data_IF_301021361306
#
_entry.id   IF_301021361306
#
_cell.length_a   1.000
_cell.length_b   1.000
_cell.length_c   1.000
_cell.angle_alpha   90.00
_cell.angle_beta   90.00
_cell.angle_gamma   90.00
#
_symmetry.space_group_name_H-M   'P 1'
#
loop_
_entity.id
_entity.type
_entity.pdbx_description
1 polymer ?
#
# COMPACT_ATOMS: atom_id res chain seq x y z
N UNK A 1 2.06 -8.42 4.01
CA UNK A 1 0.86 -8.81 3.66
C UNK A 1 1.00 -10.58 3.56
N UNK A 2 1.37 -11.22 2.95
CA UNK A 2 1.42 -13.13 2.49
C UNK A 2 1.61 -13.53 4.30
N UNK A 3 2.67 -13.11 4.79
CA UNK A 3 2.39 -13.69 6.18
C UNK A 3 1.31 -13.32 7.04
N UNK A 4 1.06 -12.00 7.05
CA UNK A 4 -0.33 -11.76 7.89
C UNK A 4 -1.51 -12.78 7.36
N UNK A 5 -1.58 -12.77 6.04
CA UNK A 5 -2.68 -13.32 5.64
C UNK A 5 -2.78 -15.02 6.07
N UNK A 6 -1.68 -15.86 6.14
CA UNK A 6 -0.95 -16.85 6.81
C UNK A 6 -1.63 -16.93 8.30
N UNK A 7 -1.25 -15.39 8.85
CA UNK A 7 -1.40 -15.62 10.36
C UNK A 7 -2.80 -15.50 11.10
N UNK A 8 -3.77 -14.75 10.15
CA UNK A 8 -5.10 -14.59 10.11
C UNK A 8 -6.06 -15.75 9.56
N UNK A 9 -5.33 -16.58 8.68
CA UNK A 9 -5.95 -18.08 8.65
C UNK A 9 -6.34 -17.51 6.42
N UNK A 10 -6.75 -16.26 6.13
CA UNK A 10 -6.94 -16.00 4.77
C UNK A 10 -6.30 -16.48 3.51
N UNK A 11 -5.18 -16.64 4.08
CA UNK A 11 -4.29 -17.86 2.92
C UNK A 11 -4.57 -19.02 2.76
N UNK A 12 -4.88 -19.63 3.88
CA UNK A 12 -5.06 -21.05 4.03
C UNK A 12 -6.14 -21.39 3.70
N UNK A 13 -8.07 -20.25 4.07
CA UNK A 13 -8.83 -20.55 2.80
C UNK A 13 -8.66 -20.68 1.45
N UNK A 14 -7.77 -19.61 1.28
CA UNK A 14 -7.64 -19.86 -0.10
C UNK A 14 -6.73 -20.89 -0.90
N UNK A 15 -5.97 -21.07 -0.34
CA UNK A 15 -4.46 -22.29 -0.40
C UNK A 15 -4.25 -23.11 0.42
N UNK A 16 -5.22 -24.12 0.73
CA UNK A 16 -5.78 -25.52 1.84
C UNK A 16 -5.09 -26.15 2.15
N UNK A 17 -4.18 -26.83 1.16
CA UNK A 17 -2.60 -26.73 0.89
C UNK A 17 -1.53 -26.33 2.04
N UNK A 18 -1.79 -24.98 2.21
CA UNK A 18 -0.73 -24.13 2.94
C UNK A 18 -1.56 -24.02 4.58
N UNK A 19 -1.18 -24.82 5.23
CA UNK A 19 -2.06 -25.24 6.46
C UNK A 19 -1.74 -24.30 7.76
N UNK A 20 -2.38 -23.78 8.56
CA UNK A 20 -1.62 -23.10 9.93
C UNK A 20 -1.05 -23.51 11.56
N UNK A 21 -0.18 -24.02 10.89
CA UNK A 21 1.27 -25.46 11.36
C UNK A 21 2.51 -24.91 10.96
N UNK A 22 3.38 -25.69 11.82
CA UNK A 22 4.83 -25.64 11.57
C UNK A 22 4.77 -26.18 10.04
N UNK A 23 4.14 -27.44 9.44
CA UNK A 23 4.19 -28.13 7.76
C UNK A 23 3.93 -27.05 7.48
N UNK A 24 2.50 -26.38 7.07
CA UNK A 24 1.97 -25.20 6.23
C UNK A 24 3.40 -23.98 6.04
N UNK A 25 3.62 -23.89 7.08
CA UNK A 25 4.92 -22.31 7.42
C UNK A 25 6.02 -22.68 6.32
N UNK A 26 6.48 -24.12 6.79
CA UNK A 26 8.04 -24.23 5.81
C UNK A 26 7.65 -24.66 4.31
N UNK A 27 6.24 -24.82 4.00
CA UNK A 27 5.89 -24.95 2.47
C UNK A 27 5.48 -23.51 2.00
N UNK A 28 5.17 -22.57 2.84
CA UNK A 28 5.13 -21.28 2.69
C UNK A 28 6.57 -20.74 2.10
N UNK A 29 7.52 -20.91 3.31
CA UNK A 29 8.70 -20.24 3.11
C UNK A 29 9.19 -20.90 2.10
N UNK A 30 9.25 -21.96 1.30
CA UNK A 30 10.03 -22.94 0.40
C UNK A 30 9.00 -22.35 -1.14
N UNK A 31 7.78 -21.74 -0.82
CA UNK A 31 7.23 -21.02 -2.67
C UNK A 31 7.69 -19.60 -2.46
N UNK A 32 8.34 -18.91 -1.59
CA UNK A 32 8.83 -17.84 -1.81
C UNK A 32 9.40 -17.41 -3.07
N UNK A 33 9.66 -16.64 -3.54
CA UNK A 33 10.51 -16.60 -5.08
C UNK A 33 10.66 -17.53 -5.75
N UNK A 34 10.00 -18.81 -5.88
CA UNK A 34 9.87 -19.88 -6.65
C UNK A 34 9.18 -20.04 -7.81
N UNK A 35 9.48 -20.30 -8.89
CA UNK A 35 8.31 -20.56 -10.20
C UNK A 35 7.07 -21.16 -9.87
N UNK A 36 6.18 -20.80 -10.23
CA UNK A 36 4.77 -20.75 -9.53
C UNK A 36 4.31 -21.27 -8.29
N UNK A 37 5.15 -20.06 -7.40
CA UNK A 37 5.19 -20.06 -5.61
C UNK A 37 4.87 -19.03 -5.32
N UNK A 38 5.11 -18.10 -4.63
CA UNK A 38 4.87 -16.72 -3.96
C UNK A 38 5.70 -15.84 -4.69
N UNK A 39 5.58 -14.73 -5.32
CA UNK A 39 6.29 -13.67 -5.86
C UNK A 39 6.80 -12.69 -4.53
N UNK A 40 7.96 -12.28 -4.99
CA UNK A 40 8.74 -11.20 -4.12
C UNK A 40 7.88 -10.12 -3.78
N UNK A 41 7.24 -9.91 -5.26
CA UNK A 41 6.44 -8.33 -4.84
C UNK A 41 4.78 -8.61 -4.39
N UNK A 42 3.93 -7.83 -3.87
CA UNK A 42 2.91 -8.25 -3.63
C UNK A 42 1.72 -8.31 -5.08
N UNK A 43 1.16 -9.98 -5.09
CA UNK A 43 0.56 -10.01 -6.14
C UNK A 43 -0.86 -10.58 -5.94
N UNK A 44 -1.66 -10.24 -7.33
CA UNK A 44 -2.77 -10.57 -6.73
C UNK A 44 -3.02 -12.20 -6.45
N UNK A 45 -2.05 -13.11 -6.47
CA UNK A 45 -2.05 -14.27 -5.66
C UNK A 45 -1.97 -14.32 -4.32
N UNK A 46 -2.00 -12.92 -4.00
CA UNK A 46 -1.87 -13.25 -2.52
C UNK A 46 -3.22 -12.39 -2.03
N UNK A 47 -3.99 -13.27 -1.39
CA UNK A 47 -6.02 -12.91 -0.86
C UNK A 47 -5.63 -11.70 -0.32
N UNK A 48 -6.42 -10.73 -0.94
CA UNK A 48 -7.09 -9.37 -0.94
C UNK A 48 -6.32 -8.83 -1.09
N UNK A 49 -4.64 -9.36 -2.28
CA UNK A 49 -4.48 -8.11 -3.16
C UNK A 49 -4.86 -7.83 -4.61
N UNK A 50 -5.03 -6.69 -4.85
CA UNK A 50 -5.54 -6.70 -6.32
C UNK A 50 -4.45 -6.05 -7.28
N UNK A 51 -3.04 -5.39 -6.82
CA UNK A 51 -2.10 -5.38 -7.34
C UNK A 51 -1.32 -5.82 -7.39
N UNK A 52 -0.16 -4.99 -8.43
CA UNK A 52 1.42 -6.15 -8.59
C UNK A 52 2.01 -5.05 -8.04
N UNK A 53 2.56 -5.47 -6.82
CA UNK A 53 3.68 -4.34 -6.48
C UNK A 53 4.89 -4.15 -6.87
N UNK A 54 5.31 -4.33 -7.84
CA UNK A 54 6.53 -4.69 -8.51
C UNK A 54 6.27 -3.58 -9.72
N UNK A 55 5.14 -3.25 -10.05
CA UNK A 55 4.57 -2.80 -11.14
C UNK A 55 4.34 -0.98 -10.53
N UNK A 56 5.46 -0.23 -10.40
CA UNK A 56 5.31 1.10 -9.36
C UNK A 56 4.91 2.36 -10.47
N UNK A 57 4.01 2.86 -9.54
CA UNK A 57 3.54 4.10 -9.87
C UNK A 57 1.69 3.88 -10.56
N UNK A 58 1.33 2.65 -10.30
CA UNK A 58 -0.41 2.40 -10.64
C UNK A 58 -1.11 2.19 -9.58
N UNK A 59 -0.58 1.85 -8.45
CA UNK A 59 -1.31 1.46 -6.94
C UNK A 59 -2.33 2.41 -7.03
N UNK A 60 -2.15 3.31 -6.58
CA UNK A 60 -3.32 4.24 -6.57
C UNK A 60 -4.45 4.61 -7.90
N UNK A 61 -4.27 4.26 -8.91
CA UNK A 61 -4.77 3.80 -10.20
C UNK A 61 -5.89 2.69 -10.02
N UNK A 62 -4.96 2.02 -9.79
CA UNK A 62 -5.93 0.24 -9.63
C UNK A 62 -7.00 0.64 -8.41
N UNK A 63 -6.36 1.19 -7.26
CA UNK A 63 -7.21 1.07 -6.06
C UNK A 63 -8.23 1.88 -6.63
N UNK A 64 -8.48 3.17 -6.85
CA UNK A 64 -9.33 4.00 -7.13
C UNK A 64 -10.18 3.21 -8.53
N UNK A 65 -10.03 2.72 -9.62
CA UNK A 65 -10.43 2.31 -10.52
C UNK A 65 -11.60 1.09 -9.61
N UNK A 66 -10.98 -0.10 -8.88
CA UNK A 66 -11.64 -1.02 -7.83
C UNK A 66 -12.70 -0.76 -7.41
N UNK A 67 -13.11 0.64 -6.55
CA UNK A 67 -13.77 1.36 -5.96
C UNK A 67 -14.79 1.64 -6.96
N UNK A 68 -14.79 2.03 -8.00
CA UNK A 68 -15.86 2.89 -9.23
C UNK A 68 -17.02 1.65 -9.21
N UNK A 69 -18.26 2.28 -8.81
CA UNK A 69 -19.50 1.39 -9.02
C UNK A 69 -19.55 0.84 -7.63
N UNK A 70 -19.32 0.49 -6.88
CA UNK A 70 -18.63 -0.82 -5.50
C UNK A 70 -18.66 -0.15 -4.47
N UNK A 71 -19.87 0.77 -3.45
CA UNK A 71 -20.18 1.51 -2.39
C UNK A 71 -19.52 0.70 -1.50
N UNK A 72 -19.91 -0.75 -1.48
CA UNK A 72 -19.84 -1.50 -0.86
C UNK A 72 -17.94 -2.07 -0.50
N UNK A 73 -16.66 -1.23 -0.99
CA UNK A 73 -15.32 -1.76 -1.20
C UNK A 73 -14.99 -0.94 -0.36
N UNK A 74 -14.05 -1.50 0.74
CA UNK A 74 -13.26 -0.40 1.12
C UNK A 74 -11.66 -0.99 0.53
N UNK A 75 -10.50 0.15 0.19
CA UNK A 75 -9.12 -0.21 -0.43
C UNK A 75 -8.29 0.36 0.30
N UNK A 76 -7.51 -0.39 1.08
CA UNK A 76 -6.21 0.72 1.49
C UNK A 76 -4.91 0.53 0.17
N UNK A 77 -4.72 1.70 -0.04
CA UNK A 77 -3.51 1.37 -1.60
C UNK A 77 -1.86 1.90 -0.45
N UNK A 78 -1.04 1.28 0.20
CA UNK A 78 -0.21 1.57 0.62
C UNK A 78 1.01 1.84 -0.64
N UNK A 79 1.51 2.76 -0.03
CA UNK A 79 2.35 3.50 -1.54
C UNK A 79 3.86 3.70 -1.01
N UNK A 80 5.11 3.17 -1.62
CA UNK A 80 6.19 3.68 -1.06
C UNK A 80 6.26 5.05 -1.27
N UNK A 81 7.28 5.76 -0.42
CA UNK A 81 7.51 7.26 -1.10
C UNK A 81 8.46 7.29 -2.18
N UNK A 82 9.46 6.19 -2.98
CA UNK A 82 9.98 6.38 -4.49
C UNK A 82 9.10 6.08 -4.97
N UNK A 83 7.81 4.91 -4.89
CA UNK A 83 6.63 4.90 -6.15
C UNK A 83 5.66 6.39 -6.38
N UNK A 84 5.88 6.90 -4.86
CA UNK A 84 5.04 8.62 -5.20
C UNK A 84 5.26 9.38 -6.22
N UNK A 85 6.46 9.23 -6.23
CA UNK A 85 7.65 10.49 -6.89
C UNK A 85 7.37 10.29 -8.35
N UNK A 86 6.99 8.65 -8.84
CA UNK A 86 6.93 8.10 -10.40
C UNK A 86 6.10 9.21 -11.48
N UNK A 87 5.57 9.12 -12.19
CA UNK A 87 4.81 9.91 -13.24
C UNK A 87 3.50 9.77 -12.75
N UNK A 88 3.25 8.49 -13.29
CA UNK A 88 1.97 7.98 -13.14
C UNK A 88 1.57 7.77 -12.00
N UNK A 89 1.95 7.88 -10.61
CA UNK A 89 1.51 8.06 -9.27
C UNK A 89 1.26 9.27 -8.59
N UNK A 90 2.23 9.89 -9.12
CA UNK A 90 1.99 11.42 -8.99
C UNK A 90 1.01 12.34 -9.42
N UNK A 91 0.31 11.82 -10.89
CA UNK A 91 -0.93 11.96 -11.25
C UNK A 91 -2.22 11.44 -10.63
N UNK A 92 -1.84 9.88 -10.17
CA UNK A 92 -3.06 9.27 -9.62
C UNK A 92 -3.24 9.85 -8.26
N UNK A 93 -2.63 10.26 -7.32
CA UNK A 93 -3.07 11.34 -6.64
C UNK A 93 -4.50 12.22 -6.47
N UNK A 94 -4.40 12.65 -7.99
CA UNK A 94 -5.74 13.25 -8.15
C UNK A 94 -7.34 12.40 -8.58
N UNK A 95 -6.67 11.14 -8.36
CA UNK A 95 -7.98 10.34 -8.62
C UNK A 95 -8.63 10.24 -7.59
N UNK A 96 -9.01 11.24 -6.77
CA UNK A 96 -10.03 11.24 -5.49
C UNK A 96 -11.30 11.44 -6.28
N UNK A 97 -10.86 12.98 -7.19
CA UNK A 97 -11.77 14.05 -7.80
C UNK A 97 -12.40 13.38 -8.81
N UNK A 98 -12.34 11.97 -9.25
CA UNK A 98 -13.13 10.99 -9.69
C UNK A 98 -14.70 10.31 -8.99
N UNK A 99 -14.06 10.01 -7.54
CA UNK A 99 -14.95 9.10 -7.11
C UNK A 99 -16.27 10.26 -6.31
N UNK A 100 -17.41 9.52 -6.73
CA UNK A 100 -18.20 9.66 -6.54
C UNK A 100 -18.81 8.88 -4.66
N UNK A 101 -18.91 9.83 -3.78
CA UNK A 101 -19.09 9.46 -2.34
C UNK A 101 -20.55 8.41 -2.05
N UNK A 102 -21.74 8.76 -3.27
CA UNK A 102 -22.66 8.14 -2.90
C UNK A 102 -22.64 6.52 -4.17
N UNK A 103 -22.01 6.12 -5.20
CA UNK A 103 -22.23 5.28 -6.08
C UNK A 103 -20.54 4.30 -5.93
N UNK A 104 -19.46 4.76 -5.15
CA UNK A 104 -18.40 4.30 -5.25
C UNK A 104 -17.56 4.16 -3.63
N UNK A 105 -16.95 3.02 -3.49
CA UNK A 105 -16.29 2.79 -2.82
C UNK A 105 -15.17 3.29 -2.16
N UNK A 106 -14.22 3.30 -0.85
CA UNK A 106 -13.55 4.12 -0.44
C UNK A 106 -11.92 3.74 -0.67
N UNK A 107 -11.32 4.28 -0.78
CA UNK A 107 -9.48 4.09 -1.25
C UNK A 107 -9.37 4.96 0.20
N UNK A 108 -8.27 4.34 1.01
CA UNK A 108 -7.05 4.74 1.73
C UNK A 108 -5.66 4.67 1.64
N UNK A 109 -5.36 5.81 0.99
CA UNK A 109 -3.61 5.92 0.60
C UNK A 109 -3.34 6.09 1.84
N UNK A 110 -2.23 5.52 2.01
CA UNK A 110 -1.27 5.16 2.90
C UNK A 110 0.04 5.40 2.50
N UNK A 111 1.10 6.59 2.56
CA UNK A 111 2.37 6.80 1.95
C UNK A 111 3.02 6.06 3.37
N UNK A 112 3.89 5.39 2.82
CA UNK A 112 5.53 4.73 3.44
C UNK A 112 6.31 5.77 3.12
N UNK A 113 6.68 6.19 3.99
CA UNK A 113 7.82 7.61 3.90
C UNK A 113 9.08 6.65 4.67
N UNK A 114 9.61 5.90 4.05
CA UNK A 114 11.24 5.49 4.51
C UNK A 114 12.57 6.54 3.84
N UNK A 115 12.26 7.60 3.33
CA UNK A 115 13.20 8.43 2.59
C UNK A 115 13.80 7.94 1.66
N UNK A 116 14.13 6.53 1.26
CA UNK A 116 14.91 5.86 0.36
C UNK A 116 13.94 5.66 -0.87
N UNK A 117 14.57 5.52 -1.65
CA UNK A 117 14.07 4.59 -2.96
C UNK A 117 15.88 3.98 -3.57
N UNK A 118 15.45 2.55 -3.69
CA UNK A 118 16.74 1.40 -3.94
C UNK A 118 18.31 2.35 -3.69
N UNK A 119 18.28 3.10 -4.16
CA UNK A 119 20.02 3.79 -4.09
C UNK A 119 19.94 5.44 -3.67
N UNK A 120 18.78 5.60 -3.79
CA UNK A 120 18.99 7.40 -3.35
C UNK A 120 17.57 7.83 -2.07
N UNK A 121 17.59 9.37 -1.89
CA UNK A 121 16.83 9.49 -1.09
C UNK A 121 15.65 10.18 -2.09
N UNK A 122 14.45 10.19 -1.48
CA UNK A 122 13.39 10.45 -2.30
C UNK A 122 13.17 11.92 -2.03
N UNK A 123 12.18 12.19 -2.92
CA UNK A 123 12.19 14.01 -2.94
C UNK A 123 11.03 14.01 -1.97
N UNK A 124 10.31 13.66 -1.05
CA UNK A 124 9.20 14.03 -0.43
C UNK A 124 9.73 13.76 0.81
N UNK A 125 11.38 13.12 1.13
CA UNK A 125 12.10 13.15 2.44
C UNK A 125 13.19 14.61 2.25
N UNK A 126 12.79 15.52 1.38
CA UNK A 126 13.41 16.90 1.73
C UNK A 126 13.19 17.97 1.61
N UNK A 127 11.78 17.46 2.02
CA UNK A 127 10.53 18.67 2.53
C UNK A 127 9.95 18.54 3.80
N UNK A 128 9.52 19.59 4.39
CA UNK A 128 9.55 20.02 5.30
C UNK A 128 7.78 19.10 5.95
N UNK A 129 7.99 18.79 7.06
CA UNK A 129 6.14 18.03 7.15
C UNK A 129 4.97 18.40 7.30
N UNK A 130 5.71 19.82 7.61
CA UNK A 130 4.34 20.98 7.15
C UNK A 130 4.16 21.55 5.30
N UNK A 131 5.34 21.25 4.80
CA UNK A 131 5.08 21.48 3.10
C UNK A 131 4.60 19.83 2.74
N UNK A 132 4.68 18.65 3.20
CA UNK A 132 4.60 17.37 2.88
C UNK A 132 2.98 17.59 3.56
N UNK A 133 2.25 18.08 4.10
CA UNK A 133 1.21 18.24 4.62
C UNK A 133 0.01 19.13 4.17
N UNK A 134 0.81 20.48 3.32
CA UNK A 134 0.16 21.19 2.26
C UNK A 134 -0.21 20.74 0.84
N UNK A 135 1.27 19.92 0.38
CA UNK A 135 0.93 19.58 -0.43
C UNK A 135 0.05 18.68 -0.91
N UNK A 136 -0.24 17.60 0.35
CA UNK A 136 -1.34 16.45 0.38
C UNK A 136 -2.83 16.97 0.00
N UNK A 137 -2.47 18.02 1.57
CA UNK A 137 -4.13 18.72 1.07
C UNK A 137 -4.47 19.79 0.33
N UNK A 138 -3.44 20.19 -0.50
CA UNK A 138 -3.44 20.53 -2.19
C UNK A 138 -4.18 20.23 -2.80
N UNK A 139 -4.12 18.97 -2.80
CA UNK A 139 -4.32 17.81 -3.72
C UNK A 139 -5.87 17.07 -3.10
N UNK A 140 -6.43 17.63 -1.90
CA UNK A 140 -7.69 17.41 -1.29
C UNK A 140 -7.53 16.34 -0.23
N UNK A 141 -6.58 15.66 0.37
CA UNK A 141 -6.49 14.87 1.45
C UNK A 141 -6.52 15.40 2.78
N UNK A 142 -6.83 15.05 3.81
CA UNK A 142 -6.68 15.42 5.44
C UNK A 142 -5.12 14.31 5.60
N UNK A 143 -4.07 15.07 5.39
CA UNK A 143 -2.97 14.07 6.17
C UNK A 143 -2.92 13.79 7.25
N UNK A 144 -3.04 12.60 7.94
CA UNK A 144 -2.64 12.06 9.24
C UNK A 144 -1.06 11.14 9.30
N UNK A 145 -0.60 11.71 10.33
CA UNK A 145 1.35 11.06 10.27
C UNK A 145 0.81 10.08 11.81
N UNK A 146 1.79 9.30 11.43
CA UNK A 146 1.91 8.25 12.64
C UNK A 146 3.43 8.15 12.18
N UNK A 147 4.54 8.34 13.70
CA UNK A 147 5.82 8.01 13.36
C UNK A 147 6.28 6.84 14.05
N UNK A 148 6.39 5.39 13.48
CA UNK A 148 6.75 4.18 14.05
C UNK A 148 8.08 4.50 14.36
N UNK A 149 8.72 4.43 15.57
CA UNK A 149 9.76 4.23 15.75
C UNK A 149 10.42 2.95 17.05
N UNK A 150 10.86 2.25 16.94
CA UNK A 150 12.01 1.39 17.55
C UNK A 150 12.71 2.53 18.64
N UNK A 151 12.76 2.19 19.88
CA UNK A 151 13.37 3.77 20.83
C UNK A 151 14.75 3.70 21.25
N UNK A 152 15.32 3.21 19.46
CA UNK A 152 16.56 3.60 18.64
C UNK A 152 16.30 4.95 17.64
N UNK A 153 16.96 5.97 18.29
CA UNK A 153 17.05 7.19 17.48
C UNK A 153 17.73 7.64 16.45
N UNK A 154 17.57 6.45 15.43
CA UNK A 154 18.18 6.39 14.30
C UNK A 154 17.66 6.19 13.10
N UNK A 155 16.61 5.87 12.99
CA UNK A 155 15.56 5.49 11.83
C UNK A 155 14.07 5.94 12.26
N UNK A 156 13.85 7.22 12.68
CA UNK A 156 12.12 7.35 12.08
C UNK A 156 11.08 6.33 11.07
N UNK A 157 10.50 5.41 11.11
CA UNK A 157 9.73 5.47 9.81
C UNK A 157 8.57 6.70 10.23
N UNK A 158 8.49 7.51 9.30
CA UNK A 158 6.98 7.99 9.73
C UNK A 158 5.86 7.30 8.70
N UNK A 159 4.79 7.14 8.91
CA UNK A 159 3.58 6.87 8.32
C UNK A 159 2.57 7.61 8.03
N UNK A 160 2.27 7.62 6.74
CA UNK A 160 1.41 9.51 6.18
C UNK A 160 0.04 8.47 6.28
N UNK A 161 -1.39 8.61 6.62
CA UNK A 161 -2.40 8.42 6.45
C UNK A 161 -3.19 9.50 5.82
N UNK A 162 -3.74 9.34 3.82
CA UNK A 162 -4.29 10.50 3.88
C UNK A 162 -5.46 9.67 3.21
N UNK A 163 -6.39 10.62 4.02
CA UNK A 163 -8.10 10.49 3.90
C UNK A 163 -8.51 11.24 2.68
N UNK A 164 -9.40 11.50 1.57
CA UNK A 164 -10.08 12.36 0.93
C UNK A 164 -11.01 13.04 1.89
N UNK A 165 -11.40 14.53 1.73
CA UNK A 165 -12.49 14.90 2.04
C UNK A 165 -13.74 14.28 1.39
N UNK A 166 -14.78 14.47 2.42
CA UNK A 166 -16.03 13.95 1.47
C UNK A 166 -16.82 15.35 1.38
#
# INVERSE_FOLDING_TARGET
MVAQDWLDGSYTEVYPNITRDKEGMQKLFKRFSFPGGIPSHVAPETPGSIHEGGELGYALSHAYGAVMNNPSLFVPAIVGDGEAETGPLATGWQSNKLINPRTDGIVLPILHLNGYKIANPTILSRISDEELHEFFHGMGYEPYEFVAGFDNEDHPVSYTHLRAHE
#
